data_IF_715496798057
#
_entry.id   IF_715496798057
#
_cell.length_a   1.000
_cell.length_b   1.000
_cell.length_c   1.000
_cell.angle_alpha   90.00
_cell.angle_beta   90.00
_cell.angle_gamma   90.00
#
_symmetry.space_group_name_H-M   'P 1'
#
loop_
_entity.id
_entity.type
_entity.pdbx_description
1 polymer ?
#
# COMPACT_ATOMS: atom_id res chain seq x y z
N UNK A 1 17.35 14.69 -18.19
CA UNK A 1 16.92 13.72 -19.01
C UNK A 1 16.96 12.11 -19.02
N UNK A 2 15.84 11.47 -18.63
CA UNK A 2 15.86 10.11 -18.71
C UNK A 2 16.17 8.95 -20.04
N UNK A 3 16.76 7.73 -19.79
CA UNK A 3 16.64 7.19 -20.93
C UNK A 3 16.03 6.15 -20.15
N UNK A 4 15.32 5.45 -21.44
CA UNK A 4 14.66 3.69 -21.61
C UNK A 4 15.80 3.11 -21.41
N UNK A 5 15.15 1.91 -20.18
CA UNK A 5 16.13 0.85 -20.58
C UNK A 5 15.94 -0.37 -20.58
N UNK A 6 14.63 -0.60 -19.77
CA UNK A 6 13.66 -2.06 -20.20
C UNK A 6 12.32 -2.31 -19.51
N UNK A 7 11.62 -3.00 -19.74
CA UNK A 7 10.27 -3.61 -18.64
C UNK A 7 10.55 -4.35 -17.79
N UNK A 8 10.37 -4.56 -16.61
CA UNK A 8 10.43 -5.45 -15.39
C UNK A 8 8.45 -6.17 -15.48
N UNK A 9 8.86 -7.52 -15.26
CA UNK A 9 7.77 -8.19 -15.34
C UNK A 9 7.06 -8.52 -16.19
N UNK A 10 5.65 -9.68 -16.49
CA UNK A 10 4.82 -9.59 -17.49
C UNK A 10 3.48 -9.39 -17.05
N UNK A 11 2.15 -9.46 -17.61
CA UNK A 11 1.10 -9.86 -17.08
C UNK A 11 0.66 -10.94 -16.61
N UNK A 12 -0.42 -11.12 -15.49
CA UNK A 12 0.07 -12.72 -15.07
C UNK A 12 -0.38 -12.49 -13.26
N UNK A 13 -0.09 -14.08 -13.34
CA UNK A 13 -0.09 -14.22 -11.42
C UNK A 13 0.97 -14.86 -10.77
N UNK A 14 1.44 -15.57 -11.63
CA UNK A 14 2.97 -16.22 -11.08
C UNK A 14 3.88 -14.85 -10.72
N UNK A 15 4.97 -15.47 -10.02
CA UNK A 15 5.79 -14.88 -9.42
C UNK A 15 6.91 -14.08 -10.45
N UNK A 16 6.70 -12.44 -10.11
CA UNK A 16 7.63 -11.49 -11.21
C UNK A 16 6.48 -11.67 -12.13
N UNK A 17 5.30 -11.83 -12.34
CA UNK A 17 4.39 -11.08 -13.44
C UNK A 17 2.85 -10.00 -12.19
N UNK A 18 2.34 -9.43 -13.29
CA UNK A 18 1.28 -8.32 -12.35
C UNK A 18 -0.12 -8.66 -13.21
N UNK A 19 -0.81 -8.00 -12.25
CA UNK A 19 -1.96 -7.71 -12.41
C UNK A 19 -2.75 -6.19 -11.85
N UNK A 20 -2.32 -5.32 -12.76
CA UNK A 20 -2.86 -4.30 -12.27
C UNK A 20 -1.91 -3.10 -10.99
N UNK A 21 -0.55 -3.78 -11.19
CA UNK A 21 0.43 -2.93 -10.53
C UNK A 21 -0.11 -1.26 -10.39
N UNK A 22 0.33 -0.85 -9.06
CA UNK A 22 -0.17 0.13 -8.86
C UNK A 22 0.90 1.64 -7.96
N UNK A 23 1.26 1.09 -6.82
CA UNK A 23 2.31 1.55 -6.21
C UNK A 23 3.72 0.80 -6.87
N UNK A 24 5.12 1.66 -6.69
CA UNK A 24 6.36 1.32 -6.50
C UNK A 24 6.93 2.05 -5.67
N UNK A 25 8.54 1.66 -4.98
CA UNK A 25 8.77 2.30 -4.23
C UNK A 25 10.50 1.38 -4.14
N UNK A 26 11.35 1.94 -3.77
CA UNK A 26 13.07 1.61 -3.67
C UNK A 26 12.93 1.58 -2.19
N UNK A 27 12.98 0.00 -1.58
CA UNK A 27 13.29 -0.72 -0.89
C UNK A 27 14.96 -0.49 -0.11
N UNK A 28 15.31 0.62 0.15
CA UNK A 28 16.70 0.32 1.06
C UNK A 28 16.53 0.35 2.50
N UNK A 29 15.82 0.16 2.81
CA UNK A 29 15.79 -0.20 4.41
C UNK A 29 16.92 -1.56 4.84
N UNK A 30 17.75 -2.30 3.61
CA UNK A 30 18.96 -2.83 4.33
C UNK A 30 20.23 -2.42 3.13
N UNK A 31 20.74 -1.54 3.76
CA UNK A 31 21.66 -0.90 3.44
C UNK A 31 22.87 -1.33 1.91
N UNK A 32 22.52 -3.11 2.01
CA UNK A 32 23.56 -3.82 0.94
C UNK A 32 22.48 -4.48 0.37
N UNK A 33 21.34 -4.25 0.04
CA UNK A 33 20.56 -5.33 -0.60
C UNK A 33 19.30 -4.53 -0.90
N UNK A 34 19.11 -3.18 -1.95
CA UNK A 34 18.11 -2.31 -2.13
C UNK A 34 17.18 -3.20 -3.00
N UNK A 35 16.14 -2.95 -3.07
CA UNK A 35 15.02 -4.04 -4.28
C UNK A 35 14.04 -2.79 -4.44
N UNK A 36 13.54 -3.42 -5.32
CA UNK A 36 12.59 -2.57 -5.75
C UNK A 36 11.13 -3.35 -5.17
N UNK A 37 10.46 -2.41 -4.46
CA UNK A 37 8.53 -3.05 -4.30
C UNK A 37 7.08 -2.46 -5.04
N UNK A 38 6.73 -3.23 -5.28
CA UNK A 38 5.38 -3.55 -6.00
C UNK A 38 4.26 -3.69 -5.72
N UNK A 39 3.51 -2.88 -5.45
CA UNK A 39 1.77 -2.74 -5.13
C UNK A 39 0.91 -4.01 -6.14
N UNK A 40 1.10 -4.75 -6.54
CA UNK A 40 0.66 -5.78 -7.30
C UNK A 40 -1.14 -5.81 -6.91
N UNK A 41 -1.44 -5.07 -7.22
CA UNK A 41 -3.11 -4.55 -6.06
C UNK A 41 -4.11 -5.81 -6.64
N UNK A 42 -4.20 -6.55 -8.18
CA UNK A 42 -5.34 -7.20 -8.40
C UNK A 42 -4.95 -8.78 -8.17
N UNK A 43 -3.18 -8.74 -7.59
CA UNK A 43 -2.72 -10.19 -7.26
C UNK A 43 -2.70 -10.03 -5.58
N UNK A 44 -3.18 -8.95 -5.14
CA UNK A 44 -3.31 -8.82 -3.46
C UNK A 44 -1.97 -8.77 -2.77
N UNK A 45 -1.15 -8.53 -3.64
CA UNK A 45 0.06 -8.77 -2.80
C UNK A 45 1.12 -7.76 -3.08
N UNK A 46 2.50 -7.94 -2.47
CA UNK A 46 3.83 -6.91 -2.52
C UNK A 46 4.63 -7.75 -3.40
N UNK A 47 5.22 -7.44 -4.34
CA UNK A 47 5.95 -8.40 -4.91
C UNK A 47 7.71 -7.29 -5.14
N UNK A 48 9.13 -7.98 -4.74
CA UNK A 48 10.30 -7.30 -4.81
C UNK A 48 10.82 -8.11 -5.85
N UNK A 49 11.77 -7.08 -6.30
CA UNK A 49 12.98 -6.96 -7.87
C UNK A 49 14.27 -6.62 -7.07
N UNK A 50 15.37 -6.99 -7.30
CA UNK A 50 16.34 -6.46 -7.59
C UNK A 50 16.19 -5.30 -8.46
N UNK A 51 17.54 -4.61 -8.34
CA UNK A 51 17.44 -3.47 -9.33
C UNK A 51 17.78 -4.14 -11.23
N UNK A 52 17.88 -5.00 -11.34
CA UNK A 52 17.95 -5.77 -12.50
C UNK A 52 16.69 -6.02 -13.11
N UNK A 53 15.45 -5.89 -11.91
CA UNK A 53 14.35 -6.66 -12.46
C UNK A 53 14.13 -7.82 -12.39
N UNK A 54 15.06 -9.01 -11.40
CA UNK A 54 14.49 -10.42 -10.63
C UNK A 54 13.48 -10.14 -9.94
N UNK A 55 12.91 -11.08 -10.02
CA UNK A 55 12.14 -11.21 -8.73
C UNK A 55 12.64 -12.18 -7.58
N UNK A 56 12.72 -11.75 -6.03
CA UNK A 56 13.27 -11.39 -4.94
C UNK A 56 12.55 -12.44 -3.97
N UNK A 57 11.20 -12.20 -4.14
CA UNK A 57 10.36 -11.82 -2.78
C UNK A 57 8.54 -11.88 -2.72
N UNK A 58 8.17 -12.23 -2.49
CA UNK A 58 6.62 -12.11 -2.75
C UNK A 58 5.69 -12.31 -1.25
N UNK A 59 4.94 -11.24 -0.97
CA UNK A 59 4.39 -11.27 0.50
C UNK A 59 2.31 -10.63 0.02
N UNK A 60 2.36 -11.88 0.65
CA UNK A 60 0.67 -12.13 1.04
C UNK A 60 -0.23 -11.66 2.17
N UNK A 61 -1.39 -11.38 2.14
CA UNK A 61 -2.37 -10.99 3.07
C UNK A 61 -2.32 -8.93 2.90
N UNK A 62 -2.57 -9.18 1.35
CA UNK A 62 -2.85 -7.36 1.18
C UNK A 62 -4.13 -7.99 0.60
N UNK A 63 -5.52 -7.05 0.75
CA UNK A 63 -6.36 -7.58 -0.08
C UNK A 63 -6.38 -6.77 -1.67
N UNK A 64 -5.78 -5.12 -1.51
CA UNK A 64 -6.10 -4.20 -2.53
C UNK A 64 -4.78 -2.87 -2.36
N UNK A 65 -3.88 -3.24 -2.39
CA UNK A 65 -2.58 -2.35 -1.84
C UNK A 65 -2.54 -1.50 -3.16
N UNK A 66 -2.77 -0.27 -2.34
CA UNK A 66 -2.11 1.11 -3.96
C UNK A 66 -1.10 1.80 -3.84
N UNK A 67 -0.23 1.64 -2.91
CA UNK A 67 1.00 2.20 -2.78
C UNK A 67 1.75 1.80 -1.53
N UNK A 68 2.73 2.36 -1.51
CA UNK A 68 4.57 2.22 -0.74
C UNK A 68 5.11 3.09 -0.41
N UNK A 69 5.25 3.72 1.01
CA UNK A 69 6.08 4.60 1.04
C UNK A 69 7.34 4.07 2.28
N UNK A 70 7.81 4.91 2.97
CA UNK A 70 8.93 4.35 3.42
C UNK A 70 9.67 5.78 4.86
N UNK A 71 9.27 5.23 5.84
CA UNK A 71 10.30 6.27 7.28
C UNK A 71 11.41 5.26 8.05
N UNK A 72 12.45 5.45 7.77
CA UNK A 72 13.20 4.23 8.93
C UNK A 72 13.04 2.96 8.12
N UNK A 73 12.93 2.38 9.33
CA UNK A 73 12.96 0.58 8.57
C UNK A 73 11.94 0.21 8.49
N UNK A 74 10.28 1.18 8.32
CA UNK A 74 9.16 0.98 8.12
C UNK A 74 8.79 1.11 6.63
N UNK A 75 7.86 0.20 6.31
CA UNK A 75 7.60 0.70 5.02
C UNK A 75 5.47 0.59 5.36
N UNK A 76 4.62 1.39 4.97
CA UNK A 76 3.68 2.10 4.92
C UNK A 76 3.15 1.57 3.76
N UNK A 77 1.97 1.21 3.53
CA UNK A 77 1.16 0.39 2.40
C UNK A 77 -0.08 0.92 2.39
N UNK A 78 -0.95 1.81 2.10
CA UNK A 78 -2.46 1.91 1.93
C UNK A 78 -2.72 0.92 1.13
N UNK A 79 -3.90 0.12 1.28
CA UNK A 79 -4.85 -0.75 1.10
C UNK A 79 -6.69 -0.12 1.23
N UNK A 80 -6.90 -0.32 0.13
CA UNK A 80 -8.13 0.25 -0.34
C UNK A 80 -9.14 -0.33 0.18
N UNK A 81 -8.66 -1.03 0.72
CA UNK A 81 -9.80 -2.34 2.03
C UNK A 81 -10.15 -1.59 3.44
N UNK A 82 -9.69 -0.84 3.43
CA UNK A 82 -9.81 0.30 5.21
C UNK A 82 -9.21 0.23 5.85
N UNK A 83 -7.51 -0.46 5.60
CA UNK A 83 -6.60 -0.59 6.11
C UNK A 83 -5.46 0.26 5.70
N UNK A 84 -4.64 0.31 6.89
CA UNK A 84 -3.14 0.65 6.07
C UNK A 84 -2.17 -0.81 6.93
N UNK A 85 -0.94 -0.90 6.44
CA UNK A 85 -0.14 -2.16 6.64
C UNK A 85 1.17 -1.08 6.76
N UNK A 86 1.73 -1.60 8.18
CA UNK A 86 2.84 -1.04 8.62
C UNK A 86 4.15 -2.53 8.26
N UNK A 87 4.73 -2.59 7.19
CA UNK A 87 5.90 -3.30 7.77
C UNK A 87 7.40 -3.07 8.12
N UNK A 88 8.01 -3.77 9.50
CA UNK A 88 9.24 -3.59 9.91
C UNK A 88 10.30 -3.81 9.41
N UNK A 89 11.51 -3.58 10.02
CA UNK A 89 12.82 -3.92 8.80
C UNK A 89 13.24 -5.23 8.97
N UNK A 90 12.04 -6.58 9.55
CA UNK A 90 12.33 -7.87 9.74
C UNK A 90 10.40 -8.65 8.36
N UNK A 91 10.14 -7.28 8.06
CA UNK A 91 9.10 -7.94 7.52
C UNK A 91 7.51 -8.24 8.17
N UNK A 92 7.40 -8.35 9.62
CA UNK A 92 6.83 -7.74 9.80
C UNK A 92 5.40 -7.02 9.91
N UNK A 93 4.35 -7.17 9.82
CA UNK A 93 3.05 -6.57 9.70
C UNK A 93 2.42 -6.15 11.04
N UNK A 94 1.91 -5.05 11.13
CA UNK A 94 1.20 -4.20 11.67
C UNK A 94 0.29 -3.02 11.03
N UNK A 95 -0.80 -4.02 11.50
CA UNK A 95 -2.54 -3.42 10.31
C UNK A 95 -3.22 -2.19 11.51
N UNK A 96 -2.89 -1.21 11.10
CA UNK A 96 -4.12 0.24 11.22
C UNK A 96 -5.24 -0.12 10.38
N UNK A 97 -6.42 0.23 11.58
CA UNK A 97 -7.65 0.05 11.46
C UNK A 97 -8.40 -1.20 10.70
N UNK A 98 -7.20 -2.15 11.02
CA UNK A 98 -8.38 -3.54 11.15
C UNK A 98 -9.23 -3.95 11.74
N UNK A 99 -10.31 -3.74 10.98
CA UNK A 99 -11.57 -3.59 11.13
C UNK A 99 -12.45 -4.63 10.12
N UNK A 100 -13.17 -6.14 10.51
CA UNK A 100 -13.28 -6.70 9.21
C UNK A 100 -14.85 -6.18 8.92
N UNK A 101 -15.51 -6.15 10.24
CA UNK A 101 -16.95 -5.59 10.09
C UNK A 101 -17.04 -4.04 8.98
N UNK A 102 -16.22 -3.85 9.59
CA UNK A 102 -16.47 -1.99 8.54
C UNK A 102 -15.51 -2.50 7.03
N UNK A 103 -14.38 -2.70 6.68
CA UNK A 103 -14.17 -3.27 5.82
C UNK A 103 -15.12 -3.89 4.81
N UNK A 104 -16.10 -5.04 5.56
CA UNK A 104 -16.96 -5.88 4.71
C UNK A 104 -18.26 -4.67 4.07
N UNK A 105 -18.56 -3.45 4.88
CA UNK A 105 -19.32 -2.02 4.74
C UNK A 105 -18.55 -1.86 3.62
N UNK A 106 -17.86 -1.26 3.39
CA UNK A 106 -16.37 -0.31 2.40
C UNK A 106 -16.75 -0.95 1.29
N UNK A 107 -16.27 -2.57 1.02
CA UNK A 107 -16.27 -3.16 0.27
C UNK A 107 -17.60 -3.24 -0.57
N UNK A 108 -18.85 -3.04 -0.15
CA UNK A 108 -19.98 -3.41 -0.57
C UNK A 108 -20.48 -2.74 -1.80
N UNK A 109 -21.11 -2.78 -2.59
CA UNK A 109 -21.79 -2.21 -3.36
C UNK A 109 -20.66 -1.83 -4.58
N UNK A 110 -19.88 -2.58 -4.70
CA UNK A 110 -18.57 -2.55 -5.40
C UNK A 110 -18.04 -1.04 -5.12
N UNK A 111 -17.81 -0.49 -3.95
CA UNK A 111 -17.34 0.36 -3.02
C UNK A 111 -18.03 1.79 -3.15
N UNK A 112 -19.56 1.38 -3.33
CA UNK A 112 -20.38 2.89 -3.10
C UNK A 112 -19.99 3.36 -1.91
N UNK A 113 -19.41 3.35 -0.63
CA UNK A 113 -19.51 4.10 0.16
C UNK A 113 -18.46 5.52 0.19
N UNK A 114 -17.92 5.45 -0.60
CA UNK A 114 -16.60 6.32 -1.64
C UNK A 114 -17.09 7.47 -1.95
N UNK A 115 -19.17 7.42 -2.26
CA UNK A 115 -19.72 8.54 -2.59
C UNK A 115 -20.96 8.82 -1.58
N UNK A 116 -20.52 7.98 -0.42
CA UNK A 116 -21.57 8.37 0.85
C UNK A 116 -20.76 9.03 1.80
N UNK A 117 -20.74 10.19 1.86
CA UNK A 117 -19.84 10.77 3.38
C UNK A 117 -20.54 10.97 4.48
N UNK A 118 -22.35 10.80 4.40
CA UNK A 118 -23.03 10.51 5.79
C UNK A 118 -22.66 8.95 6.31
N UNK A 119 -21.87 8.22 5.46
CA UNK A 119 -21.98 6.52 5.72
C UNK A 119 -20.49 6.97 6.51
N UNK A 120 -19.70 7.34 6.39
CA UNK A 120 -18.19 7.75 7.11
C UNK A 120 -18.46 7.75 8.75
N UNK A 121 -17.16 6.55 9.16
CA UNK A 121 -16.90 7.13 10.72
C UNK A 121 -15.71 7.93 10.94
N UNK A 122 -15.74 8.80 11.87
CA UNK A 122 -14.54 8.91 12.45
C UNK A 122 -13.49 8.37 12.92
N UNK A 123 -12.41 8.24 12.62
CA UNK A 123 -11.27 7.68 13.18
C UNK A 123 -11.33 6.25 12.14
N UNK A 124 -12.24 6.17 11.33
CA UNK A 124 -12.10 5.02 10.56
C UNK A 124 -11.97 5.06 8.76
N UNK A 125 -11.23 4.14 8.13
CA UNK A 125 -10.03 4.64 6.54
C UNK A 125 -11.61 4.06 6.11
N UNK A 126 -11.64 4.47 4.56
CA UNK A 126 -13.07 4.26 3.78
C UNK A 126 -11.93 3.30 2.37
N UNK A 127 -11.02 3.92 1.94
CA UNK A 127 -10.58 3.35 0.91
C UNK A 127 -9.08 4.47 0.74
N UNK A 128 -8.11 3.86 1.51
CA UNK A 128 -6.62 4.58 1.56
C UNK A 128 -6.00 4.34 0.13
N UNK A 129 -5.90 5.07 -0.85
CA UNK A 129 -5.18 4.91 -1.93
C UNK A 129 -3.91 5.84 -1.69
N UNK A 130 -3.41 6.43 -1.10
CA UNK A 130 -2.24 7.13 -1.05
C UNK A 130 -1.92 7.24 0.11
N UNK A 131 -0.83 6.74 0.82
CA UNK A 131 -0.43 7.40 2.18
C UNK A 131 1.40 7.75 2.13
N UNK A 132 1.59 8.90 2.81
CA UNK A 132 3.05 9.44 3.26
C UNK A 132 3.20 9.37 4.90
N UNK A 133 4.95 9.82 5.22
CA UNK A 133 5.00 9.46 6.62
C UNK A 133 5.73 11.24 6.62
N UNK A 134 5.17 12.18 7.37
CA UNK A 134 6.16 13.30 7.38
C UNK A 134 7.35 13.29 8.80
N UNK A 135 8.42 14.02 8.49
CA UNK A 135 9.90 13.75 9.30
C UNK A 135 9.72 13.17 10.70
N UNK A 136 8.27 12.91 11.52
CA UNK A 136 8.07 13.25 12.77
C UNK A 136 7.71 11.98 12.61
N UNK A 137 7.13 10.95 11.61
CA UNK A 137 6.55 9.97 11.56
C UNK A 137 5.12 9.95 11.93
N UNK A 138 4.63 11.06 11.60
CA UNK A 138 3.00 11.05 11.68
C UNK A 138 2.60 10.25 10.22
N UNK A 139 1.26 9.67 9.69
CA UNK A 139 1.29 9.09 8.92
C UNK A 139 -0.11 10.15 8.17
N UNK A 140 -0.12 10.70 6.83
CA UNK A 140 -0.68 11.46 6.00
C UNK A 140 -1.89 10.20 4.93
N UNK A 141 -3.26 10.01 4.81
CA UNK A 141 -3.93 9.29 4.03
C UNK A 141 -4.72 9.83 3.01
N UNK A 142 -4.55 10.14 2.41
CA UNK A 142 -5.07 10.43 0.93
C UNK A 142 -6.02 9.06 0.57
N UNK A 143 -7.56 9.12 0.45
CA UNK A 143 -8.53 8.32 0.57
C UNK A 143 -8.92 8.57 -1.02
N UNK A 144 -9.38 7.36 -1.55
CA UNK A 144 -9.66 7.56 -2.73
C UNK A 144 -11.56 7.58 -2.65
N UNK A 145 -11.90 8.97 -2.49
CA UNK A 145 -13.51 8.92 -2.38
C UNK A 145 -13.50 10.10 -3.03
N UNK A 146 -14.99 10.57 -3.43
CA UNK A 146 -15.26 11.00 -4.69
C UNK A 146 -15.45 12.92 -3.54
N UNK A 147 -15.59 13.00 -2.50
CA UNK A 147 -15.57 14.69 -2.25
C UNK A 147 -14.14 14.72 -1.21
N UNK A 148 -13.65 14.16 -1.59
CA UNK A 148 -11.43 14.47 -1.03
C UNK A 148 -12.11 14.24 0.18
N UNK A 149 -11.00 13.21 0.98
CA UNK A 149 -10.59 13.38 2.27
C UNK A 149 -9.14 12.54 2.35
N UNK A 150 -8.50 13.69 3.60
CA UNK A 150 -7.46 13.15 3.96
C UNK A 150 -7.08 13.05 5.47
N UNK A 151 -6.82 11.71 5.84
CA UNK A 151 -6.58 11.30 7.15
C UNK A 151 -5.27 11.69 7.81
N UNK A 152 -5.15 11.95 8.86
CA UNK A 152 -3.99 12.14 9.54
C UNK A 152 -3.70 11.30 10.49
N UNK A 153 -2.83 10.45 11.17
CA UNK A 153 -2.72 9.81 12.31
C UNK A 153 -1.16 10.25 12.75
N UNK A 154 -1.48 10.22 14.10
CA UNK A 154 -0.54 10.99 15.01
C UNK A 154 0.85 9.98 15.40
N UNK A 155 2.08 9.83 15.39
CA UNK A 155 2.81 8.88 15.65
C UNK A 155 2.39 9.38 17.53
N UNK A 156 2.28 8.01 18.28
CA UNK A 156 2.35 8.10 19.62
C UNK A 156 3.84 7.30 19.91
N UNK A 157 3.84 8.13 21.55
CA UNK A 157 5.50 7.43 21.65
C UNK A 157 5.40 6.09 22.35
#
# INVERSE_FOLDING_TARGET
AGEWQKMIGSTGKEDGQFNLPHGVWIDDRKANDTLIVVADRANARLQWFDLEGKHRKTMKDFILPANVDRFGDLLLVPDLSARITLLDGNDKMIHLGEDPAWREQVLKDKMAMRKTPDGWVSGKFVHPHDACFDKDGNIFVAEWVDTGRISKLRKVS
#
